data_IF_828843447823
#
_entry.id   IF_828843447823
#
_cell.length_a   1.000
_cell.length_b   1.000
_cell.length_c   1.000
_cell.angle_alpha   90.00
_cell.angle_beta   90.00
_cell.angle_gamma   90.00
#
_symmetry.space_group_name_H-M   'P 1'
#
loop_
_entity.id
_entity.type
_entity.pdbx_description
1 polymer ?
#
# COMPACT_ATOMS: atom_id res chain seq x y z
N UNK A 1 1.35 6.82 3.75
CA UNK A 1 0.70 8.12 3.28
C UNK A 1 1.03 9.41 4.09
N UNK A 2 0.78 9.60 5.33
CA UNK A 2 0.83 10.69 6.03
C UNK A 2 2.54 11.04 5.70
N UNK A 3 3.46 10.77 6.06
CA UNK A 3 4.76 11.07 5.90
C UNK A 3 4.83 11.66 4.56
N UNK A 4 4.46 11.09 3.45
CA UNK A 4 4.31 11.72 2.00
C UNK A 4 4.11 13.07 1.88
N UNK A 5 2.41 12.84 2.54
CA UNK A 5 1.41 14.25 2.45
C UNK A 5 2.64 15.23 3.40
N UNK A 6 2.73 14.83 4.62
CA UNK A 6 4.13 16.02 5.13
C UNK A 6 5.16 16.38 4.17
N UNK A 7 5.79 15.94 3.62
CA UNK A 7 7.32 15.97 2.74
C UNK A 7 8.41 15.86 4.11
N UNK A 8 8.13 14.23 4.81
CA UNK A 8 9.15 13.75 5.69
C UNK A 8 10.37 13.45 4.78
N UNK A 9 11.35 13.30 6.05
CA UNK A 9 12.81 13.31 5.35
C UNK A 9 12.97 12.09 4.74
N UNK A 10 12.14 11.05 5.31
CA UNK A 10 12.17 9.82 4.95
C UNK A 10 11.31 9.35 3.88
N UNK A 11 10.84 10.50 3.15
CA UNK A 11 10.16 10.11 2.51
C UNK A 11 10.59 11.43 1.23
N UNK A 12 11.45 11.77 1.42
CA UNK A 12 12.45 13.02 0.29
C UNK A 12 12.47 11.99 -1.00
N UNK A 13 12.86 10.64 -0.97
CA UNK A 13 12.71 9.59 -2.00
C UNK A 13 12.19 8.38 -2.07
N UNK A 14 11.30 8.18 -2.97
CA UNK A 14 10.41 7.59 -3.02
C UNK A 14 11.13 6.06 -3.02
N UNK A 15 10.96 4.69 -2.28
CA UNK A 15 11.31 3.96 -2.28
C UNK A 15 11.24 2.85 -3.75
N UNK A 16 11.78 2.43 -4.26
CA UNK A 16 11.30 1.43 -5.43
C UNK A 16 10.99 -0.01 -5.11
N UNK A 17 9.50 0.49 -4.28
CA UNK A 17 8.63 -0.98 -4.07
C UNK A 17 7.24 -0.97 -4.73
N UNK A 18 6.82 -2.25 -4.95
CA UNK A 18 5.24 -2.25 -5.60
C UNK A 18 4.73 -3.62 -4.96
N UNK A 19 3.48 -3.14 -3.88
CA UNK A 19 3.05 -4.03 -3.26
C UNK A 19 1.38 -3.71 -3.65
N UNK A 20 0.59 -4.92 -3.40
CA UNK A 20 -0.81 -4.97 -3.62
C UNK A 20 -1.10 -4.07 -2.76
N UNK A 21 -2.71 -3.42 -2.76
CA UNK A 21 -2.87 -2.61 -1.98
C UNK A 21 -4.38 -3.22 -1.22
N UNK A 22 -4.73 -3.33 -0.10
CA UNK A 22 -5.57 -3.49 0.58
C UNK A 22 -6.71 -2.74 0.95
N UNK A 23 -7.39 -2.30 0.68
CA UNK A 23 -8.62 -1.52 1.58
C UNK A 23 -9.28 -1.68 2.97
N UNK A 24 -9.17 -1.43 3.98
CA UNK A 24 -9.27 -1.34 5.14
C UNK A 24 -10.89 -1.75 5.89
N UNK A 25 -11.92 -1.26 4.49
CA UNK A 25 -13.17 -1.26 4.14
C UNK A 25 -13.68 -2.65 3.86
N UNK A 26 -12.88 -2.94 3.02
CA UNK A 26 -12.85 -4.53 2.13
C UNK A 26 -12.56 -5.66 3.13
N UNK A 27 -11.51 -5.21 3.92
CA UNK A 27 -11.19 -6.04 4.80
C UNK A 27 -11.82 -6.30 5.77
N UNK A 28 -12.65 -5.69 6.31
CA UNK A 28 -13.37 -5.01 7.13
C UNK A 28 -14.68 -6.17 6.87
N UNK A 29 -15.13 -5.96 5.65
CA UNK A 29 -16.47 -6.61 5.02
C UNK A 29 -16.00 -8.14 4.94
N UNK A 30 -14.96 -8.30 4.43
CA UNK A 30 -14.52 -10.10 4.13
C UNK A 30 -14.15 -10.74 5.64
N UNK A 31 -13.40 -9.84 6.40
CA UNK A 31 -13.32 -10.93 7.75
C UNK A 31 -14.66 -10.83 8.63
N UNK A 32 -15.66 -10.14 8.18
CA UNK A 32 -16.68 -10.71 9.56
C UNK A 32 -17.71 -11.69 8.33
N UNK A 33 -17.60 -11.67 7.15
CA UNK A 33 -18.13 -12.84 6.17
C UNK A 33 -17.62 -14.12 6.69
N UNK A 34 -16.28 -13.80 6.62
CA UNK A 34 -15.84 -15.34 6.67
C UNK A 34 -16.28 -15.79 8.02
N UNK A 35 -16.62 -15.46 9.18
CA UNK A 35 -16.80 -15.98 10.30
C UNK A 35 -17.98 -16.77 10.44
N UNK A 36 -19.26 -16.50 9.12
CA UNK A 36 -20.38 -17.48 9.06
C UNK A 36 -20.06 -18.33 7.35
N UNK A 37 -18.96 -17.80 6.72
CA UNK A 37 -18.53 -18.50 5.02
C UNK A 37 -18.05 -20.12 5.44
N UNK A 38 -18.74 -21.20 5.24
CA UNK A 38 -17.80 -22.27 5.52
C UNK A 38 -16.93 -22.71 4.62
N UNK A 39 -17.37 -22.02 3.38
CA UNK A 39 -16.08 -21.82 2.48
C UNK A 39 -14.88 -21.53 2.71
N UNK A 40 -14.42 -20.81 3.57
CA UNK A 40 -13.34 -20.22 4.14
C UNK A 40 -12.60 -21.29 4.84
N UNK A 41 -13.02 -22.60 5.52
CA UNK A 41 -12.74 -23.27 6.84
C UNK A 41 -11.19 -23.34 5.93
N UNK A 42 -10.16 -23.67 6.68
CA UNK A 42 -8.66 -23.57 6.15
C UNK A 42 -8.60 -22.94 5.13
N UNK A 43 -8.62 -22.18 4.82
CA UNK A 43 -8.32 -21.07 3.37
C UNK A 43 -7.48 -20.18 3.68
N UNK A 44 -5.89 -19.78 3.37
CA UNK A 44 -5.92 -18.36 3.20
C UNK A 44 -6.14 -17.61 2.17
N UNK A 45 -7.10 -16.75 2.55
CA UNK A 45 -7.55 -15.47 1.71
C UNK A 45 -6.58 -14.40 1.83
N UNK A 46 -6.66 -13.96 0.82
CA UNK A 46 -5.83 -12.81 0.71
C UNK A 46 -6.75 -11.42 -0.18
N UNK A 47 -7.31 -10.58 0.55
CA UNK A 47 -8.00 -9.51 0.23
C UNK A 47 -7.30 -8.39 0.21
N UNK A 48 -7.08 -8.73 -1.49
CA UNK A 48 -5.74 -7.24 -1.64
C UNK A 48 -6.32 -6.66 -3.38
N UNK A 49 -5.64 -6.17 -3.95
CA UNK A 49 -5.71 -5.83 -5.97
C UNK A 49 -4.97 -7.19 -6.05
N UNK A 50 -4.90 -7.68 -6.98
CA UNK A 50 -4.11 -8.71 -7.52
C UNK A 50 -2.76 -8.46 -8.54
N UNK A 51 -2.33 -7.01 -8.77
CA UNK A 51 -1.57 -6.55 -9.34
C UNK A 51 -0.78 -5.85 -7.90
N UNK A 52 0.46 -5.11 -8.04
CA UNK A 52 1.06 -4.51 -7.59
C UNK A 52 1.06 -3.34 -7.85
N UNK A 53 0.76 -2.19 -6.52
CA UNK A 53 0.93 -0.80 -6.64
C UNK A 53 2.14 -0.63 -6.62
N UNK A 54 2.73 0.65 -7.46
CA UNK A 54 3.96 1.04 -7.47
C UNK A 54 4.20 2.21 -6.12
N UNK A 55 4.97 2.36 -5.26
CA UNK A 55 4.78 3.77 -4.26
C UNK A 55 4.91 4.37 -4.86
N UNK A 56 5.82 5.02 -6.19
CA UNK A 56 5.99 6.65 -6.99
C UNK A 56 4.18 6.31 -7.56
N UNK A 57 3.68 5.28 -8.03
CA UNK A 57 2.76 5.66 -8.46
C UNK A 57 1.44 6.23 -7.70
N UNK A 58 1.27 5.75 -5.86
CA UNK A 58 0.83 6.57 -4.78
C UNK A 58 1.63 7.89 -5.19
N UNK A 59 2.60 8.03 -4.81
CA UNK A 59 3.31 9.64 -4.79
C UNK A 59 2.91 10.35 -5.86
N UNK A 60 2.67 10.06 -7.02
CA UNK A 60 2.42 10.74 -8.31
C UNK A 60 0.52 10.69 -8.21
N UNK A 61 -0.09 10.15 -8.22
CA UNK A 61 -1.25 9.95 -7.95
C UNK A 61 -1.50 11.44 -6.60
N UNK A 62 -0.81 11.50 -5.81
CA UNK A 62 -1.17 12.54 -4.14
C UNK A 62 -0.55 13.63 -5.05
N UNK A 63 0.28 13.61 -5.70
CA UNK A 63 0.85 15.04 -6.17
C UNK A 63 -0.55 15.52 -7.47
N UNK A 64 -0.71 15.17 -7.86
CA UNK A 64 -1.56 15.12 -8.63
C UNK A 64 -3.12 15.68 -8.75
N UNK A 65 -3.71 15.43 -6.98
CA UNK A 65 -4.00 15.63 -6.38
C UNK A 65 -4.22 16.57 -5.34
N UNK A 66 -3.10 17.89 -5.76
CA UNK A 66 -3.32 18.60 -4.72
C UNK A 66 -2.12 18.77 -3.23
N UNK A 67 -1.71 17.79 -3.17
CA UNK A 67 -0.43 17.56 -2.41
C UNK A 67 0.87 17.61 -2.77
N UNK A 68 0.86 19.12 -2.62
CA UNK A 68 2.54 19.84 -2.89
C UNK A 68 3.57 19.32 -2.36
N UNK A 69 3.49 18.86 -1.38
CA UNK A 69 4.96 18.37 -0.44
C UNK A 69 5.34 16.98 -0.71
N UNK A 70 4.09 15.95 -1.45
CA UNK A 70 4.57 15.12 -1.60
C UNK A 70 5.84 14.85 -2.83
N UNK A 71 7.00 14.48 -2.36
CA UNK A 71 7.93 14.12 -3.44
C UNK A 71 7.71 13.26 -4.51
N UNK A 72 8.06 13.31 -5.95
CA UNK A 72 8.45 11.95 -6.93
C UNK A 72 9.60 11.51 -7.21
N UNK A 73 10.82 11.94 -6.42
CA UNK A 73 12.19 11.24 -6.77
C UNK A 73 12.21 10.01 -6.23
N UNK A 74 12.75 9.08 -7.39
CA UNK A 74 13.25 7.78 -7.13
C UNK A 74 14.10 7.60 -6.08
N UNK A 75 13.91 6.99 -4.94
CA UNK A 75 15.45 6.60 -4.39
C UNK A 75 16.15 5.37 -4.92
N UNK A 76 17.49 5.64 -4.85
CA UNK A 76 18.41 4.42 -5.18
C UNK A 76 18.30 3.27 -4.54
N UNK A 77 18.19 1.93 -4.90
CA UNK A 77 17.90 0.83 -3.95
C UNK A 77 19.49 0.70 -3.09
N UNK A 78 20.65 1.24 -3.46
CA UNK A 78 21.87 1.02 -2.16
C UNK A 78 21.78 2.02 -1.67
N UNK A 79 21.34 3.39 -1.64
CA UNK A 79 21.18 4.43 -0.91
C UNK A 79 20.19 3.95 0.58
N UNK A 80 19.02 3.41 0.27
CA UNK A 80 18.00 2.45 0.85
C UNK A 80 18.72 1.76 1.86
N UNK A 81 19.54 0.70 1.34
CA UNK A 81 20.71 -0.38 2.42
C UNK A 81 21.64 0.40 2.98
N UNK A 82 22.30 1.41 2.52
CA UNK A 82 23.54 2.23 3.74
C UNK A 82 22.34 2.51 4.83
N UNK A 83 21.33 3.40 4.39
CA UNK A 83 20.64 4.23 5.38
C UNK A 83 19.80 2.63 6.61
N UNK A 84 19.38 2.18 6.20
CA UNK A 84 19.02 0.59 6.81
C UNK A 84 20.15 0.68 7.85
N UNK A 85 21.55 0.82 8.10
CA UNK A 85 22.47 0.30 8.86
C UNK A 85 21.87 0.84 10.30
N UNK A 86 21.35 2.49 9.81
CA UNK A 86 21.01 3.78 10.78
C UNK A 86 19.66 3.79 11.59
N UNK A 87 18.53 3.01 10.70
CA UNK A 87 17.30 3.43 10.72
C UNK A 87 16.47 2.13 10.70
N UNK A 88 16.02 1.52 11.81
CA UNK A 88 15.22 0.27 11.90
C UNK A 88 14.18 0.32 10.84
N UNK A 89 13.86 1.53 11.04
CA UNK A 89 12.19 1.50 10.07
C UNK A 89 12.59 0.90 8.63
N UNK A 90 13.99 1.87 7.77
CA UNK A 90 14.14 1.52 6.28
C UNK A 90 14.79 0.00 6.71
N UNK A 91 15.05 0.08 7.72
CA UNK A 91 15.79 -2.02 7.32
C UNK A 91 14.33 -2.42 7.37
N UNK A 92 13.47 -2.47 7.88
CA UNK A 92 12.31 -3.22 7.54
C UNK A 92 11.84 -3.61 6.32
N UNK A 93 12.20 -2.37 5.40
CA UNK A 93 11.95 -2.53 3.95
C UNK A 93 13.10 -2.77 3.07
N UNK A 94 14.40 -3.52 3.42
CA UNK A 94 15.30 -3.87 2.54
C UNK A 94 14.64 -5.21 1.74
N UNK A 95 14.17 -5.98 2.78
CA UNK A 95 14.03 -7.54 2.13
C UNK A 95 13.06 -7.13 0.40
N UNK A 96 12.39 -6.04 0.22
CA UNK A 96 11.36 -6.04 -0.50
C UNK A 96 11.67 -4.56 -1.46
N UNK A 97 12.64 -4.03 -0.70
CA UNK A 97 13.13 -2.87 -1.55
C UNK A 97 14.15 -3.08 -3.01
N UNK A 98 13.16 -2.85 -4.12
CA UNK A 98 13.42 -2.97 -5.85
C UNK A 98 12.85 -4.45 -6.09
N UNK A 99 12.00 -4.64 -5.64
CA UNK A 99 10.72 -5.56 -5.59
C UNK A 99 9.18 -5.26 -6.14
N UNK A 100 8.47 -5.91 -6.84
CA UNK A 100 6.82 -5.90 -7.55
C UNK A 100 6.09 -6.65 -7.55
N UNK A 101 5.73 -7.18 -6.09
CA UNK A 101 4.96 -8.22 -5.74
C UNK A 101 3.35 -8.45 -6.09
N UNK A 102 3.07 -9.16 -6.78
CA UNK A 102 1.63 -9.62 -7.16
C UNK A 102 1.14 -10.39 -6.36
N UNK A 103 -0.16 -9.51 -6.34
CA UNK A 103 -0.80 -11.56 -5.52
C UNK A 103 -1.83 -12.12 -6.51
N UNK A 104 -2.41 -13.81 -6.01
CA UNK A 104 -3.26 -14.42 -6.33
C UNK A 104 -4.53 -13.98 -5.38
N UNK A 105 -5.40 -13.36 -5.85
CA UNK A 105 -6.82 -12.83 -4.74
C UNK A 105 -7.82 -14.01 -5.40
N UNK A 106 -7.53 -14.87 -6.42
CA UNK A 106 -8.62 -15.54 -7.10
C UNK A 106 -9.70 -16.39 -6.13
N UNK A 107 -9.07 -16.90 -5.08
CA UNK A 107 -9.86 -17.73 -4.42
C UNK A 107 -10.93 -16.65 -3.47
N UNK A 108 -9.94 -16.00 -2.45
CA UNK A 108 -11.42 -14.59 -1.96
C UNK A 108 -12.24 -14.19 -3.06
N UNK A 109 -12.07 -13.76 -4.09
CA UNK A 109 -13.16 -12.99 -5.05
C UNK A 109 -14.10 -13.60 -5.23
N UNK A 110 -13.46 -15.41 -5.47
CA UNK A 110 -14.75 -16.05 -5.55
C UNK A 110 -15.44 -16.83 -4.61
N UNK A 111 -14.92 -16.99 -3.61
CA UNK A 111 -15.76 -17.34 -2.34
C UNK A 111 -16.34 -15.65 -1.96
N UNK A 112 -16.34 -14.64 -2.10
CA UNK A 112 -16.81 -13.81 -1.84
C UNK A 112 -17.68 -12.99 -2.22
N UNK A 113 -17.36 -13.24 -3.94
CA UNK A 113 -17.91 -12.41 -5.11
C UNK A 113 -17.98 -11.07 -4.88
N UNK A 114 -16.27 -11.04 -5.17
CA UNK A 114 -16.03 -9.32 -4.49
C UNK A 114 -14.98 -8.47 -5.34
N UNK A 115 -14.48 -7.68 -5.66
CA UNK A 115 -13.47 -7.32 -5.95
C UNK A 115 -12.94 -5.94 -5.17
N UNK A 116 -11.46 -5.71 -5.42
CA UNK A 116 -11.06 -4.99 -4.79
C UNK A 116 -11.71 -3.50 -4.96
N UNK A 117 -11.78 -2.49 -4.37
CA UNK A 117 -11.93 -1.22 -4.04
C UNK A 117 -10.69 -0.66 -5.01
N UNK A 118 -10.80 0.13 -6.07
CA UNK A 118 -9.89 0.90 -6.68
C UNK A 118 -8.75 1.74 -5.67
N UNK A 119 -8.25 1.42 -6.29
CA UNK A 119 -6.85 1.70 -5.38
C UNK A 119 -6.49 2.88 -5.73
N UNK A 120 -6.95 4.23 -6.33
CA UNK A 120 -6.79 5.14 -7.05
C UNK A 120 -8.21 5.64 -5.50
N UNK A 121 -9.26 5.48 -4.98
CA UNK A 121 -9.81 5.57 -4.86
C UNK A 121 -9.52 5.40 -2.91
N UNK A 122 -9.18 4.14 -2.48
CA UNK A 122 -8.23 3.43 -1.72
C UNK A 122 -7.56 4.94 -1.14
N UNK A 123 -6.12 4.98 -1.82
CA UNK A 123 -5.28 6.22 -1.53
C UNK A 123 -5.99 7.51 -1.59
N UNK A 124 -7.09 8.26 -2.39
CA UNK A 124 -7.03 9.44 -1.63
C UNK A 124 -8.01 9.63 -0.44
N UNK A 125 -8.88 8.83 -0.30
CA UNK A 125 -9.70 8.56 0.39
C UNK A 125 -8.76 8.44 2.25
N UNK A 126 -7.99 8.09 1.88
CA UNK A 126 -6.58 7.59 3.15
C UNK A 126 -6.27 8.88 3.40
N UNK A 127 -6.19 9.59 1.87
CA UNK A 127 -4.93 10.98 2.05
C UNK A 127 -6.11 12.25 2.84
N UNK A 128 -6.93 12.09 2.68
CA UNK A 128 -8.45 12.98 2.88
C UNK A 128 -8.64 13.06 4.15
N UNK A 129 -8.77 11.61 4.53
CA UNK A 129 -8.76 11.07 6.45
C UNK A 129 -7.85 11.63 7.34
N UNK A 130 -6.52 12.11 6.87
CA UNK A 130 -5.75 12.72 7.58
C UNK A 130 -5.27 13.79 7.29
N UNK A 131 -5.93 14.98 6.57
CA UNK A 131 -5.79 15.68 5.66
C UNK A 131 -6.02 16.66 7.24
N UNK A 132 -6.71 16.59 8.15
CA UNK A 132 -6.49 17.46 9.07
C UNK A 132 -5.90 17.30 9.85
N UNK A 133 -5.04 16.65 10.37
CA UNK A 133 -4.19 16.37 11.22
C UNK A 133 -2.70 16.94 10.52
N UNK A 134 -2.73 18.00 10.09
CA UNK A 134 -1.56 18.15 9.11
C UNK A 134 -1.30 19.91 9.06
#
# INVERSE_FOLDING_TARGET
ISRMLTGHYKMAMIPPIGLPVSDVRDLAKIHVRSITENATNGKRLIPTTAKAHEFMEIAKLLKENGYEKVSTMKGPTFMIKFMSLFDREVKGMVPIVGKSINADNAETKRIFNWEPLPFEKSILDCASSINHLN
#
